data_IF_620376573483
#
_entry.id   IF_620376573483
#
_cell.length_a   1.000
_cell.length_b   1.000
_cell.length_c   1.000
_cell.angle_alpha   90.00
_cell.angle_beta   90.00
_cell.angle_gamma   90.00
#
_symmetry.space_group_name_H-M   'P 1'
#
loop_
_entity.id
_entity.type
_entity.pdbx_description
1 polymer ?
#
# COMPACT_ATOMS: atom_id res chain seq x y z
N UNK A 1 1.14 -11.76 -7.69
CA UNK A 1 1.31 -12.32 -6.52
C UNK A 1 1.34 -12.10 -5.17
N UNK A 2 1.47 -10.24 -5.31
CA UNK A 2 2.07 -9.44 -4.20
C UNK A 2 0.87 -9.13 -3.36
N UNK A 3 -0.40 -9.24 -3.26
CA UNK A 3 -0.82 -8.81 -1.99
C UNK A 3 -1.35 -9.76 -1.24
N UNK A 4 -1.04 -11.63 -1.60
CA UNK A 4 -1.13 -12.34 -0.14
C UNK A 4 -0.12 -12.54 0.43
N UNK A 5 1.13 -11.31 0.14
CA UNK A 5 1.90 -11.59 1.79
C UNK A 5 1.70 -10.73 2.46
N UNK A 6 0.69 -9.19 1.83
CA UNK A 6 0.16 -8.15 2.58
C UNK A 6 -0.61 -8.24 3.82
N UNK A 7 -1.82 -8.95 2.49
CA UNK A 7 -2.80 -9.34 3.25
C UNK A 7 -2.86 -10.28 4.83
N UNK A 8 -1.67 -11.17 4.78
CA UNK A 8 -1.50 -11.96 5.57
C UNK A 8 -0.93 -11.80 6.71
N UNK A 9 0.04 -10.57 6.49
CA UNK A 9 0.82 -10.29 7.31
C UNK A 9 0.08 -8.93 8.51
N UNK A 10 -0.51 -8.37 7.86
CA UNK A 10 -2.27 -7.64 8.66
C UNK A 10 -2.86 -8.41 8.92
N UNK A 11 -2.99 -9.52 8.45
CA UNK A 11 -4.23 -10.66 9.20
C UNK A 11 -3.55 -11.47 10.69
N UNK A 12 -2.49 -11.15 11.00
CA UNK A 12 -1.81 -11.68 11.67
C UNK A 12 -1.82 -10.86 13.18
N UNK A 13 -2.87 -9.50 13.15
CA UNK A 13 -2.53 -8.69 14.13
C UNK A 13 -1.17 -8.54 15.56
N UNK A 14 -0.17 -9.06 14.40
CA UNK A 14 1.11 -9.17 15.47
C UNK A 14 2.10 -7.34 15.40
N UNK A 15 3.05 -7.69 16.29
CA UNK A 15 3.66 -6.72 15.97
C UNK A 15 4.15 -5.91 14.80
N UNK A 16 4.57 -7.13 13.87
CA UNK A 16 4.51 -6.83 12.18
C UNK A 16 3.58 -6.14 11.49
N UNK A 17 2.37 -6.95 11.79
CA UNK A 17 0.89 -6.06 11.34
C UNK A 17 1.36 -4.95 11.32
N UNK A 18 1.53 -4.48 12.41
CA UNK A 18 1.36 -3.09 13.34
C UNK A 18 2.58 -2.23 12.37
N UNK A 19 3.69 -2.70 12.21
CA UNK A 19 5.05 -2.28 11.22
C UNK A 19 4.29 -1.92 10.06
N UNK A 20 3.88 -2.90 9.66
CA UNK A 20 3.51 -3.10 8.37
C UNK A 20 2.31 -2.08 8.02
N UNK A 21 1.03 -1.87 8.71
CA UNK A 21 0.12 -0.73 8.82
C UNK A 21 0.95 0.55 8.43
N UNK A 22 2.25 1.09 9.60
CA UNK A 22 2.82 2.11 9.69
C UNK A 22 3.40 2.37 8.44
N UNK A 23 4.58 1.52 7.53
CA UNK A 23 4.68 1.36 6.39
C UNK A 23 3.98 1.57 5.52
N UNK A 24 2.99 1.30 5.35
CA UNK A 24 1.47 1.48 4.29
C UNK A 24 1.29 3.12 4.92
N UNK A 25 0.42 3.39 5.70
CA UNK A 25 0.60 5.03 6.02
C UNK A 25 1.71 5.80 5.41
N UNK A 26 3.05 5.55 5.66
CA UNK A 26 3.85 6.57 5.77
C UNK A 26 3.89 6.66 3.99
N UNK A 27 4.08 5.30 4.00
CA UNK A 27 3.99 5.22 1.68
C UNK A 27 3.22 6.55 1.13
N UNK A 28 2.22 6.37 1.56
CA UNK A 28 0.78 7.23 1.31
C UNK A 28 1.10 8.57 1.51
N UNK A 29 1.72 8.92 2.65
CA UNK A 29 2.38 10.30 3.16
C UNK A 29 2.91 11.19 1.98
N UNK A 30 4.32 9.94 2.62
CA UNK A 30 5.67 10.51 1.69
C UNK A 30 5.81 10.35 0.59
N UNK A 31 4.28 9.27 -0.42
CA UNK A 31 4.79 10.05 -1.86
C UNK A 31 4.19 10.50 -2.34
N UNK A 32 2.69 11.12 -1.60
CA UNK A 32 1.85 12.25 -1.55
C UNK A 32 2.83 13.42 -1.77
N UNK A 33 3.80 13.55 -0.86
CA UNK A 33 4.94 15.01 -0.42
C UNK A 33 5.69 14.52 -1.71
N UNK A 34 5.79 13.62 -3.02
CA UNK A 34 6.91 13.87 -3.57
C UNK A 34 6.66 13.83 -5.22
N UNK A 35 4.76 13.71 -4.75
CA UNK A 35 3.91 13.87 -6.07
C UNK A 35 4.00 12.39 -6.89
N UNK A 36 4.32 11.63 -6.05
CA UNK A 36 4.88 10.39 -7.20
C UNK A 36 3.27 9.10 -6.76
N UNK A 37 2.20 9.12 -6.25
CA UNK A 37 1.18 8.43 -6.51
C UNK A 37 0.65 8.25 -7.42
N UNK A 38 -0.07 7.26 -7.93
CA UNK A 38 -0.61 6.74 -9.09
C UNK A 38 -1.85 6.94 -9.21
N UNK A 39 -2.93 7.76 -10.22
CA UNK A 39 -3.82 7.72 -10.44
C UNK A 39 -4.61 6.77 -10.68
N UNK A 40 -5.41 6.32 -10.44
CA UNK A 40 -6.59 5.22 -10.09
C UNK A 40 -7.83 5.35 -10.25
N UNK A 41 -8.71 4.39 -10.97
CA UNK A 41 -9.77 4.71 -10.66
C UNK A 41 -10.82 3.67 -9.86
N UNK A 42 -12.02 4.02 -8.87
CA UNK A 42 -12.65 3.23 -8.49
C UNK A 42 -14.23 2.93 -8.47
N UNK A 43 -14.98 2.64 -8.23
CA UNK A 43 -16.63 2.53 -8.57
C UNK A 43 -16.85 3.34 -7.17
N UNK A 44 -17.77 4.05 -7.27
CA UNK A 44 -18.70 4.97 -6.34
C UNK A 44 -19.03 3.58 -5.31
N UNK A 45 -19.14 3.16 -4.58
CA UNK A 45 -20.02 2.84 -2.97
C UNK A 45 -20.91 3.15 -2.73
N UNK A 46 -21.19 4.27 -2.86
CA UNK A 46 -22.36 4.18 -2.42
C UNK A 46 -23.36 4.93 -3.32
N UNK A 47 -22.92 4.87 -4.12
CA UNK A 47 -23.98 4.57 -5.75
C UNK A 47 -24.31 3.13 -5.49
N UNK A 48 -23.40 2.32 -5.38
CA UNK A 48 -23.69 0.70 -5.51
C UNK A 48 -24.74 0.35 -4.48
N UNK A 49 -24.39 0.74 -3.47
CA UNK A 49 -25.35 0.77 -1.86
C UNK A 49 -26.68 1.19 -2.73
N UNK A 50 -27.13 2.26 -3.43
CA UNK A 50 -28.15 2.89 -3.40
C UNK A 50 -28.32 1.93 -5.10
N UNK A 51 -27.86 1.22 -5.24
CA UNK A 51 -28.62 0.37 -6.18
C UNK A 51 -28.23 1.20 -7.80
N UNK A 52 -27.73 1.59 -7.98
CA UNK A 52 -27.35 2.15 -9.51
C UNK A 52 -26.72 1.46 -10.46
N UNK A 53 -27.14 0.98 -11.36
CA UNK A 53 -26.59 0.32 -12.49
C UNK A 53 -25.27 0.33 -13.28
N UNK A 54 -25.13 1.55 -13.43
CA UNK A 54 -23.29 1.88 -13.38
C UNK A 54 -23.08 3.15 -13.06
N UNK A 55 -22.38 2.48 -11.51
CA UNK A 55 -22.02 3.63 -10.54
C UNK A 55 -20.63 4.49 -11.44
N UNK A 56 -20.52 5.39 -11.08
CA UNK A 56 -19.81 6.66 -11.40
C UNK A 56 -18.02 5.98 -11.10
N UNK A 57 -17.28 6.20 -11.61
CA UNK A 57 -15.94 5.86 -11.36
C UNK A 57 -15.42 7.28 -10.75
N UNK A 58 -14.84 6.98 -9.81
CA UNK A 58 -14.38 7.91 -8.89
C UNK A 58 -12.75 7.80 -8.72
N UNK A 59 -12.04 9.03 -9.53
CA UNK A 59 -10.36 9.46 -9.34
C UNK A 59 -10.01 8.93 -7.84
N UNK A 60 -8.83 8.31 -8.01
CA UNK A 60 -8.60 8.36 -6.46
C UNK A 60 -6.31 8.14 -6.79
N UNK A 61 -5.86 8.45 -5.77
CA UNK A 61 -4.43 8.51 -5.79
C UNK A 61 -4.13 7.91 -4.37
N UNK A 62 -3.27 6.52 -5.01
CA UNK A 62 -2.62 5.07 -4.11
C UNK A 62 -1.10 5.22 -4.81
N UNK A 63 -1.42 4.10 -4.16
CA UNK A 63 0.31 3.72 -3.86
C UNK A 63 0.75 2.75 -5.83
N UNK A 64 1.97 3.07 -6.15
CA UNK A 64 2.53 2.66 -7.51
C UNK A 64 2.43 1.18 -6.90
N UNK A 65 1.69 0.48 -8.07
CA UNK A 65 1.89 -0.77 -8.38
C UNK A 65 3.33 -1.38 -7.68
N UNK A 66 4.73 -0.98 -8.25
CA UNK A 66 5.66 -1.56 -7.82
C UNK A 66 5.75 -1.47 -6.30
N UNK A 67 5.81 -0.16 -5.94
CA UNK A 67 5.75 -0.40 -4.01
C UNK A 67 4.98 -1.54 -3.50
N UNK A 68 4.17 -1.49 -4.13
CA UNK A 68 3.54 -3.07 -3.25
C UNK A 68 3.97 -4.00 -3.61
N UNK A 69 5.07 -4.16 -4.76
CA UNK A 69 5.58 -5.23 -5.64
C UNK A 69 6.95 -5.23 -4.15
N UNK A 70 7.37 -4.24 -4.41
CA UNK A 70 9.20 -4.23 -3.38
C UNK A 70 8.05 -4.84 -1.95
N UNK A 71 7.75 -3.99 -1.26
CA UNK A 71 6.95 -4.21 -0.07
C UNK A 71 6.04 -5.65 -0.05
N UNK A 72 5.59 -6.66 -0.76
CA UNK A 72 5.64 -7.31 -0.84
C UNK A 72 6.90 -8.58 -0.53
N UNK A 73 8.09 -8.51 -1.25
CA UNK A 73 9.13 -8.47 -1.32
C UNK A 73 10.28 -8.69 0.04
N UNK A 74 10.20 -7.18 0.35
CA UNK A 74 10.80 -6.79 1.90
C UNK A 74 10.36 -7.84 3.14
N UNK A 75 8.54 -8.02 2.77
CA UNK A 75 7.72 -8.91 4.22
C UNK A 75 8.54 -10.32 3.61
N UNK A 76 8.57 -11.26 2.52
CA UNK A 76 9.14 -12.55 2.47
C UNK A 76 10.62 -12.61 2.48
N UNK A 77 11.57 -11.52 2.54
CA UNK A 77 12.50 -11.27 3.64
C UNK A 77 12.76 -10.93 4.66
N UNK A 78 11.63 -11.08 5.78
CA UNK A 78 11.81 -10.59 6.73
C UNK A 78 12.39 -9.31 7.05
N UNK A 79 12.28 -8.28 6.44
CA UNK A 79 12.77 -7.33 6.49
C UNK A 79 11.49 -6.39 7.88
N UNK A 80 10.38 -6.73 7.72
CA UNK A 80 9.36 -6.19 8.99
C UNK A 80 9.67 -6.46 9.78
N UNK A 81 10.14 -7.22 10.66
CA UNK A 81 11.11 -7.91 11.92
C UNK A 81 12.33 -7.18 11.92
N UNK A 82 13.03 -6.70 11.05
CA UNK A 82 14.09 -6.57 11.55
C UNK A 82 14.73 -5.08 10.90
N UNK A 83 13.77 -4.06 11.03
CA UNK A 83 14.17 -2.76 10.24
C UNK A 83 12.71 -2.25 11.15
N UNK A 84 12.68 -0.80 11.02
CA UNK A 84 12.01 0.38 11.17
C UNK A 84 10.72 0.24 10.16
N UNK A 85 9.95 0.90 10.13
CA UNK A 85 9.18 1.69 9.22
C UNK A 85 9.68 2.56 8.51
N UNK A 86 9.97 3.54 9.37
CA UNK A 86 11.11 4.35 8.54
C UNK A 86 12.06 3.96 7.60
N UNK A 87 12.70 2.74 7.41
CA UNK A 87 13.88 2.82 7.12
C UNK A 87 13.07 1.74 6.03
N UNK A 88 12.40 1.10 6.09
CA UNK A 88 11.45 0.53 4.91
C UNK A 88 10.90 1.45 4.21
N UNK A 89 10.64 2.34 4.23
CA UNK A 89 9.72 3.73 3.28
C UNK A 89 10.62 4.05 3.06
N UNK A 90 11.83 4.53 3.06
CA UNK A 90 13.07 5.19 2.71
C UNK A 90 13.68 4.30 1.30
N UNK A 91 13.97 2.96 1.84
CA UNK A 91 14.35 1.98 0.47
C UNK A 91 13.52 1.63 -0.59
N UNK A 92 11.59 1.71 -0.38
CA UNK A 92 10.97 1.41 -1.20
C UNK A 92 10.95 2.61 -2.14
N UNK A 93 10.98 3.87 -1.34
CA UNK A 93 10.80 5.26 -1.91
C UNK A 93 12.10 5.38 -3.30
N UNK A 94 12.98 4.70 -2.99
CA UNK A 94 14.40 4.92 -3.90
C UNK A 94 14.16 4.40 -5.07
N UNK A 95 14.76 5.35 -6.38
CA UNK A 95 14.49 4.71 -7.55
C UNK A 95 15.64 3.57 -7.85
N UNK A 96 14.95 2.15 -8.61
CA UNK A 96 15.82 1.27 -8.78
C UNK A 96 17.36 1.68 -9.90
N UNK A 97 18.44 0.98 -9.04
CA UNK A 97 19.83 1.39 -10.11
C UNK A 97 19.67 -0.01 -11.21
#
# INVERSE_FOLDING_TARGET
MTSAAIARCLAAEGPEAMTLAEVICQLVVKGAELGELEEYEIPDRDAIAAGVVDPPRLKRRGFRREWLERLGVAIELEAISALSADKIVERLLQPRS
#
